data_IF_395531876013
#
_entry.id   IF_395531876013
#
_cell.length_a   1.000
_cell.length_b   1.000
_cell.length_c   1.000
_cell.angle_alpha   90.00
_cell.angle_beta   90.00
_cell.angle_gamma   90.00
#
_symmetry.space_group_name_H-M   'P 1'
#
loop_
_entity.id
_entity.type
_entity.pdbx_description
1 polymer ?
#
# COMPACT_ATOMS: atom_id res chain seq x y z
N UNK A 1 -39.70 -13.15 -2.61
CA UNK A 1 -38.14 -13.12 -2.98
C UNK A 1 -37.64 -12.21 -2.21
N UNK A 2 -36.76 -11.90 -1.69
CA UNK A 2 -36.08 -10.93 -1.08
C UNK A 2 -34.87 -9.97 -2.17
N UNK A 3 -34.79 -9.10 -2.45
CA UNK A 3 -34.24 -8.11 -3.74
C UNK A 3 -32.76 -8.41 -2.86
N UNK A 4 -31.50 -8.53 -3.28
CA UNK A 4 -30.09 -8.90 -2.88
C UNK A 4 -29.80 -7.19 -3.46
N UNK A 5 -29.50 -6.49 -2.69
CA UNK A 5 -29.06 -5.17 -3.01
C UNK A 5 -27.33 -5.46 -2.77
N UNK A 6 -27.00 -4.63 -3.96
CA UNK A 6 -25.22 -5.16 -4.01
C UNK A 6 -24.67 -4.19 -2.68
N UNK A 7 -23.82 -5.10 -2.25
CA UNK A 7 -22.80 -4.56 -0.69
C UNK A 7 -22.19 -3.52 -1.43
N UNK A 8 -22.39 -2.66 -1.03
CA UNK A 8 -21.58 -1.20 -1.22
C UNK A 8 -20.22 -0.89 -0.65
N UNK A 9 -19.17 -1.28 -1.36
CA UNK A 9 -18.15 -1.49 -0.86
C UNK A 9 -17.35 -0.20 -0.83
N UNK A 10 -17.25 0.61 0.65
CA UNK A 10 -16.72 1.43 1.04
C UNK A 10 -15.32 1.37 1.00
N UNK A 11 -14.67 1.77 -0.38
CA UNK A 11 -12.92 2.07 0.06
C UNK A 11 -12.90 3.40 0.97
N UNK A 12 -12.75 2.73 1.94
CA UNK A 12 -11.94 3.76 2.95
C UNK A 12 -10.47 3.93 2.51
N UNK A 13 -10.63 5.04 1.55
CA UNK A 13 -9.23 5.80 1.32
C UNK A 13 -9.13 6.57 2.42
N UNK A 14 -8.58 6.05 3.65
CA UNK A 14 -7.93 6.42 4.61
C UNK A 14 -6.41 7.52 3.98
N UNK A 15 -6.79 8.29 3.33
CA UNK A 15 -5.95 9.70 3.32
C UNK A 15 -6.64 10.51 4.42
N UNK A 16 -6.01 10.88 5.63
CA UNK A 16 -6.99 11.73 6.85
C UNK A 16 -7.39 13.09 5.54
N UNK A 17 -8.71 13.66 5.89
CA UNK A 17 -9.08 14.51 5.32
C UNK A 17 -8.66 15.85 5.76
N UNK A 18 -6.62 16.13 5.83
CA UNK A 18 -6.39 17.19 5.99
C UNK A 18 -5.56 17.54 5.05
N UNK A 19 -5.78 18.91 4.88
CA UNK A 19 -4.90 19.78 3.83
C UNK A 19 -3.72 19.62 4.34
N UNK A 20 -2.76 19.13 3.57
CA UNK A 20 -1.36 19.18 3.89
C UNK A 20 -0.29 20.55 3.78
N UNK A 21 -1.38 21.59 3.32
CA UNK A 21 -0.96 22.90 3.69
C UNK A 21 -1.11 23.25 5.29
N UNK A 22 -2.04 23.50 5.76
CA UNK A 22 -2.45 24.03 7.40
C UNK A 22 -2.63 22.89 8.20
N UNK A 23 -2.38 21.70 7.92
CA UNK A 23 -2.82 20.32 8.27
C UNK A 23 -4.38 20.21 8.99
N UNK A 24 -5.41 20.92 8.92
CA UNK A 24 -6.20 21.36 9.00
C UNK A 24 -7.86 20.46 8.51
N UNK A 25 -8.94 19.90 8.69
CA UNK A 25 -9.56 18.86 8.21
C UNK A 25 -10.31 19.89 7.27
N UNK A 26 -10.22 19.07 5.77
CA UNK A 26 -11.10 19.63 4.69
C UNK A 26 -12.35 19.35 4.73
N UNK A 27 -13.64 20.10 5.10
CA UNK A 27 -15.02 19.83 5.24
C UNK A 27 -15.60 19.10 3.62
N UNK A 28 -16.65 18.88 3.38
CA UNK A 28 -17.31 18.22 2.12
C UNK A 28 -18.21 19.72 1.65
N UNK A 29 -18.56 20.51 2.39
CA UNK A 29 -19.33 21.63 2.15
C UNK A 29 -18.22 22.96 1.76
N UNK A 30 -17.01 22.53 2.40
CA UNK A 30 -15.65 23.61 1.71
C UNK A 30 -15.44 23.91 0.34
N UNK A 31 -15.16 25.05 0.26
CA UNK A 31 -14.48 25.26 -1.35
C UNK A 31 -12.66 24.40 -1.38
N UNK A 32 -12.63 23.50 -1.93
CA UNK A 32 -11.84 22.68 -1.59
C UNK A 32 -11.29 22.66 -3.58
N UNK A 33 -9.92 21.97 -3.24
CA UNK A 33 -8.77 21.72 -4.25
C UNK A 33 -8.29 19.97 -4.76
N UNK A 34 -8.82 19.43 -5.44
CA UNK A 34 -8.42 17.94 -5.79
C UNK A 34 -7.04 18.07 -6.55
N UNK A 35 -6.13 17.35 -6.19
CA UNK A 35 -4.63 17.48 -7.07
C UNK A 35 -5.32 16.36 -8.33
N UNK A 36 -4.63 16.50 -9.21
CA UNK A 36 -5.11 15.34 -10.23
C UNK A 36 -3.76 14.89 -10.50
N UNK A 37 -3.23 14.97 -9.84
CA UNK A 37 -1.92 13.85 -9.88
C UNK A 37 -2.13 12.78 -9.11
N UNK A 38 -2.83 13.01 -7.77
CA UNK A 38 -2.27 11.74 -6.50
C UNK A 38 -3.76 12.13 -5.78
N UNK A 39 -4.93 12.70 -6.44
CA UNK A 39 -5.94 12.52 -6.05
C UNK A 39 -6.20 13.48 -4.34
N UNK A 40 -5.25 13.91 -3.94
CA UNK A 40 -5.32 14.39 -2.32
C UNK A 40 -6.00 15.89 -2.34
N UNK A 41 -7.12 16.10 -1.49
CA UNK A 41 -7.87 17.33 -0.87
C UNK A 41 -7.11 18.28 -0.33
N UNK A 42 -7.27 19.75 -0.91
CA UNK A 42 -6.87 20.44 -0.38
C UNK A 42 -7.66 22.01 -0.16
N UNK A 43 -8.06 23.01 0.88
CA UNK A 43 -9.11 23.84 0.68
C UNK A 43 -8.30 24.62 -0.51
N UNK A 44 -9.09 25.50 -1.15
CA UNK A 44 -8.91 26.43 -2.69
C UNK A 44 -8.00 27.01 -2.02
N UNK A 45 -8.48 27.97 -1.15
CA UNK A 45 -7.21 28.96 -0.82
C UNK A 45 -5.79 28.66 -0.17
N UNK A 46 -5.57 27.68 0.01
CA UNK A 46 -4.43 27.13 0.18
C UNK A 46 -3.63 26.73 -0.85
N UNK A 47 -4.65 25.96 -1.82
CA UNK A 47 -4.21 25.75 -2.73
C UNK A 47 -3.42 27.03 -3.77
N UNK A 48 -4.37 27.89 -4.34
CA UNK A 48 -4.20 29.56 -4.36
C UNK A 48 -2.76 29.93 -4.01
N UNK A 49 -2.70 29.93 -2.72
CA UNK A 49 -1.09 30.53 -2.01
C UNK A 49 -0.53 29.61 -2.75
N UNK A 50 -0.12 28.18 -2.46
CA UNK A 50 1.06 27.57 -3.13
C UNK A 50 1.36 27.08 -4.63
N UNK A 51 0.35 27.29 -5.62
CA UNK A 51 -0.07 26.87 -6.71
C UNK A 51 0.56 25.39 -7.24
N UNK A 52 1.35 24.59 -6.06
CA UNK A 52 1.18 23.23 -6.27
C UNK A 52 0.58 22.28 -6.06
N UNK A 53 0.70 21.04 -5.51
CA UNK A 53 -0.14 20.50 -4.63
C UNK A 53 1.03 19.95 -3.73
N UNK A 54 0.55 19.93 -1.99
CA UNK A 54 1.13 19.86 -0.98
C UNK A 54 1.54 18.89 -0.11
N UNK A 55 0.93 17.25 -1.00
CA UNK A 55 1.27 16.10 -0.95
C UNK A 55 2.26 15.56 -2.41
N UNK A 56 1.92 16.16 -3.64
CA UNK A 56 3.32 15.36 -4.87
C UNK A 56 3.74 16.58 -5.52
N UNK A 57 3.76 17.62 -4.94
CA UNK A 57 4.75 18.80 -5.59
C UNK A 57 4.22 19.24 -7.24
N UNK A 58 3.12 18.67 -7.89
CA UNK A 58 3.07 18.91 -9.43
C UNK A 58 2.09 19.90 -9.44
N UNK A 59 2.40 20.94 -10.03
CA UNK A 59 2.06 22.17 -10.18
C UNK A 59 0.74 22.00 -11.30
N UNK A 60 -0.24 22.59 -11.10
CA UNK A 60 -1.61 22.29 -12.32
C UNK A 60 -1.22 23.06 -13.60
N UNK A 61 -1.55 21.84 -14.67
CA UNK A 61 -1.17 22.20 -16.34
C UNK A 61 -1.89 23.76 -16.34
N UNK A 62 -0.77 24.34 -17.17
CA UNK A 62 -1.26 25.41 -17.45
C UNK A 62 -0.82 26.82 -16.60
N UNK A 63 -0.71 26.45 -15.50
CA UNK A 63 -0.27 27.88 -14.61
C UNK A 63 1.11 27.49 -14.74
N UNK A 64 1.93 28.54 -14.96
CA UNK A 64 3.20 28.93 -14.34
C UNK A 64 3.72 29.22 -12.94
N UNK A 65 4.43 28.27 -12.20
CA UNK A 65 4.85 28.62 -11.03
C UNK A 65 5.13 29.85 -10.84
N UNK A 66 3.92 30.48 -9.32
CA UNK A 66 4.67 31.60 -9.23
C UNK A 66 6.10 31.38 -9.05
N UNK A 67 6.94 32.84 -9.38
CA UNK A 67 7.94 32.55 -8.73
C UNK A 67 8.18 32.92 -7.25
N UNK A 68 9.10 32.01 -6.26
CA UNK A 68 8.79 32.26 -5.06
C UNK A 68 8.88 33.60 -4.53
N UNK A 69 7.39 34.23 -3.57
CA UNK A 69 7.75 35.80 -3.39
C UNK A 69 8.93 35.78 -2.39
N UNK A 70 10.27 36.17 -2.42
CA UNK A 70 11.07 36.94 -1.88
C UNK A 70 10.92 37.41 -0.74
N UNK A 71 10.19 36.99 0.35
CA UNK A 71 9.83 37.99 1.52
C UNK A 71 11.23 38.50 1.51
N UNK A 72 11.17 40.21 1.66
CA UNK A 72 12.09 41.30 1.72
C UNK A 72 12.97 40.68 3.01
N UNK A 73 13.96 40.61 3.10
CA UNK A 73 14.38 40.17 4.43
C UNK A 73 14.71 38.66 5.31
N UNK A 74 13.85 37.67 4.50
CA UNK A 74 14.33 36.24 4.54
C UNK A 74 15.88 35.50 4.47
N UNK A 75 16.17 35.05 5.39
CA UNK A 75 17.42 34.76 5.33
C UNK A 75 17.98 33.48 3.81
N UNK A 76 18.84 33.70 3.36
CA UNK A 76 19.51 33.42 2.28
C UNK A 76 19.07 31.49 2.50
N UNK A 77 19.21 30.74 1.10
CA UNK A 77 18.82 29.42 1.48
C UNK A 77 20.16 28.59 2.22
N UNK A 78 21.38 29.45 2.06
CA UNK A 78 22.38 29.19 2.88
C UNK A 78 22.55 29.23 3.76
N UNK A 79 22.07 30.81 4.94
CA UNK A 79 21.88 31.04 5.94
C UNK A 79 21.16 30.14 6.58
N UNK A 80 20.24 29.75 6.18
CA UNK A 80 19.28 28.55 6.72
C UNK A 80 19.70 27.24 6.84
N UNK A 81 20.42 27.10 5.48
CA UNK A 81 21.13 25.81 6.10
C UNK A 81 22.09 25.68 6.97
N UNK A 82 23.10 26.75 7.17
CA UNK A 82 23.99 27.04 8.22
C UNK A 82 23.74 27.04 9.46
N UNK A 83 22.83 27.22 9.69
CA UNK A 83 21.98 27.74 11.09
C UNK A 83 20.85 26.29 11.38
N UNK A 84 20.76 25.64 10.24
CA UNK A 84 20.01 23.99 10.47
C UNK A 84 20.94 23.08 11.20
N UNK A 85 22.86 23.30 10.17
CA UNK A 85 23.64 21.97 10.33
C UNK A 85 24.40 22.80 11.99
N UNK A 86 24.07 24.07 12.34
CA UNK A 86 24.98 24.23 13.75
C UNK A 86 23.42 23.91 14.78
N UNK A 87 22.57 23.83 14.32
CA UNK A 87 21.57 23.37 15.43
C UNK A 87 21.63 21.79 15.62
N UNK A 88 22.42 21.09 14.56
CA UNK A 88 21.92 20.04 14.47
C UNK A 88 23.41 19.65 15.28
N UNK A 89 24.56 20.11 15.31
CA UNK A 89 25.52 19.90 15.88
C UNK A 89 25.63 20.33 17.38
N UNK A 90 24.94 21.04 17.66
CA UNK A 90 24.88 21.08 19.35
C UNK A 90 23.94 21.00 19.99
N UNK A 91 22.70 20.23 19.20
CA UNK A 91 21.61 19.16 20.13
C UNK A 91 22.82 17.79 20.58
N UNK A 92 23.51 17.51 19.35
CA UNK A 92 24.01 16.38 19.55
C UNK A 92 23.01 15.58 18.48
N UNK A 93 24.09 14.64 17.86
CA UNK A 93 22.36 14.29 17.21
C UNK A 93 22.02 12.89 17.77
N UNK A 94 20.30 13.19 18.52
CA UNK A 94 19.84 12.22 18.92
C UNK A 94 19.63 10.77 18.50
N UNK A 95 20.57 10.75 17.39
CA UNK A 95 20.41 9.47 16.19
C UNK A 95 21.27 8.53 16.95
N UNK A 96 22.71 8.92 17.69
CA UNK A 96 23.79 8.36 17.63
C UNK A 96 23.48 7.20 19.25
N UNK A 97 22.30 7.50 20.03
CA UNK A 97 22.96 7.10 21.40
C UNK A 97 22.10 6.21 22.05
N UNK A 98 20.47 6.10 21.45
CA UNK A 98 19.78 5.10 21.79
C UNK A 98 18.77 3.77 21.33
N UNK A 99 19.11 2.40 21.86
CA UNK A 99 17.97 1.60 21.21
C UNK A 99 18.02 0.99 19.65
N UNK A 100 18.27 1.93 18.36
CA UNK A 100 18.17 1.68 17.36
C UNK A 100 18.91 0.88 16.31
N UNK A 101 20.11 -0.04 17.39
CA UNK A 101 21.68 -0.24 16.39
C UNK A 101 21.44 -2.04 16.51
N UNK A 102 20.80 -2.30 17.60
CA UNK A 102 20.50 -3.57 17.60
C UNK A 102 19.58 -4.84 16.94
N UNK A 103 19.67 -5.95 16.11
CA UNK A 103 18.37 -6.78 15.51
C UNK A 103 17.84 -6.76 16.47
N UNK A 104 16.30 -7.06 15.94
CA UNK A 104 15.12 -7.15 16.62
C UNK A 104 14.60 -8.38 17.02
N UNK A 105 15.60 -9.51 16.13
CA UNK A 105 15.40 -10.72 16.82
C UNK A 105 15.63 -11.19 18.43
N UNK A 106 14.72 -12.05 19.78
CA UNK A 106 15.26 -12.28 20.65
C UNK A 106 16.14 -13.11 20.55
N UNK A 107 17.07 -12.39 21.32
CA UNK A 107 18.64 -12.89 22.14
C UNK A 107 19.50 -12.49 20.88
N UNK A 108 19.51 -11.32 19.70
CA UNK A 108 20.56 -11.12 18.89
C UNK A 108 21.17 -10.46 19.49
N UNK A 109 22.96 -10.15 19.63
CA UNK A 109 23.68 -9.01 19.62
C UNK A 109 23.86 -8.63 18.50
N UNK A 110 23.81 -9.07 17.52
CA UNK A 110 24.61 -8.47 16.42
C UNK A 110 23.74 -6.92 15.82
N UNK A 111 24.49 -5.94 15.25
CA UNK A 111 24.11 -4.76 14.40
C UNK A 111 22.99 -4.84 13.63
N UNK A 112 21.96 -4.10 13.74
CA UNK A 112 20.92 -3.65 12.66
C UNK A 112 21.70 -3.24 11.68
N UNK A 113 21.40 -3.74 9.99
CA UNK A 113 21.42 -2.68 9.23
C UNK A 113 21.40 -1.22 9.27
N UNK A 114 22.16 -0.13 8.97
CA UNK A 114 21.67 1.11 8.79
C UNK A 114 20.53 1.02 7.62
N UNK A 115 19.47 1.57 7.61
CA UNK A 115 18.98 2.26 6.32
C UNK A 115 17.75 1.76 5.89
N UNK A 116 17.02 0.71 6.77
CA UNK A 116 15.54 0.19 6.40
C UNK A 116 15.58 -0.92 6.93
N UNK A 117 16.06 -2.29 7.55
CA UNK A 117 15.79 -3.32 8.16
C UNK A 117 15.78 -4.00 9.65
N UNK A 118 14.61 -4.07 9.97
CA UNK A 118 14.92 -4.40 11.36
C UNK A 118 15.89 -5.53 12.19
N UNK A 119 16.40 -5.82 11.39
CA UNK A 119 17.11 -6.84 11.62
C UNK A 119 18.41 -6.52 11.06
N UNK A 120 19.67 -7.61 11.45
CA UNK A 120 20.46 -8.19 10.99
C UNK A 120 20.79 -8.65 9.87
N UNK A 121 21.80 -8.53 9.37
CA UNK A 121 22.13 -9.37 8.11
C UNK A 121 21.30 -11.34 7.86
N UNK A 122 22.17 -11.74 8.89
CA UNK A 122 21.34 -12.93 9.18
C UNK A 122 19.72 -13.29 9.18
N UNK A 123 19.43 -12.39 9.91
CA UNK A 123 17.88 -12.56 10.87
C UNK A 123 17.40 -12.45 9.28
N UNK A 124 17.32 -11.16 8.56
CA UNK A 124 16.80 -10.54 7.23
C UNK A 124 17.00 -12.08 6.19
N UNK A 125 17.90 -11.90 6.14
CA UNK A 125 18.25 -14.11 5.01
C UNK A 125 17.58 -14.90 5.72
N UNK A 126 17.10 -15.28 6.82
CA UNK A 126 16.25 -16.10 7.33
C UNK A 126 14.77 -16.10 6.81
N UNK A 127 14.31 -14.58 7.81
CA UNK A 127 13.37 -14.12 7.26
C UNK A 127 12.52 -13.80 6.22
N UNK A 128 13.71 -13.65 4.85
CA UNK A 128 13.31 -14.02 3.52
C UNK A 128 13.66 -15.21 3.12
N UNK A 129 13.87 -16.54 3.84
CA UNK A 129 13.78 -17.80 3.37
C UNK A 129 12.36 -18.59 3.95
N UNK A 130 12.06 -17.57 5.09
CA UNK A 130 11.38 -17.94 5.46
C UNK A 130 10.05 -17.92 4.81
N UNK A 131 10.11 -16.88 4.69
CA UNK A 131 8.48 -16.06 3.68
C UNK A 131 9.01 -16.77 1.78
N UNK A 132 9.95 -17.02 1.77
CA UNK A 132 9.72 -17.53 -0.08
C UNK A 132 9.15 -19.14 0.71
N UNK A 133 9.64 -20.13 1.67
CA UNK A 133 8.68 -21.36 2.05
C UNK A 133 7.66 -21.22 2.11
N UNK A 134 6.93 -19.87 2.91
CA UNK A 134 5.55 -19.82 3.09
C UNK A 134 4.94 -19.90 1.80
N UNK A 135 5.70 -18.77 1.14
CA UNK A 135 4.94 -18.39 -0.74
C UNK A 135 5.31 -19.93 -1.35
N UNK A 136 5.54 -20.64 -1.32
CA UNK A 136 6.24 -21.84 -2.15
C UNK A 136 5.39 -22.77 -1.90
N UNK A 137 4.58 -23.03 -0.34
CA UNK A 137 3.99 -23.95 0.27
C UNK A 137 2.39 -23.65 -0.21
N UNK A 138 1.92 -22.47 -0.79
CA UNK A 138 1.19 -21.78 -0.82
C UNK A 138 0.88 -21.82 -2.22
N UNK A 139 2.00 -21.70 -3.52
CA UNK A 139 1.63 -22.31 -4.16
C UNK A 139 1.43 -23.61 -4.84
N UNK A 140 2.24 -24.27 -4.01
CA UNK A 140 1.96 -26.09 -3.38
C UNK A 140 0.70 -26.20 -3.69
N UNK A 141 0.26 -25.84 -2.24
CA UNK A 141 -1.41 -25.62 -2.41
C UNK A 141 -2.69 -25.52 -3.06
N UNK A 142 -2.13 -24.67 -4.17
CA UNK A 142 -3.02 -24.21 -4.79
C UNK A 142 -3.03 -25.39 -6.36
N UNK A 143 -1.71 -25.50 -6.70
CA UNK A 143 -1.46 -26.63 -7.58
C UNK A 143 -2.24 -27.62 -7.13
N UNK A 144 -2.32 -28.11 -5.77
CA UNK A 144 -2.65 -29.50 -5.92
C UNK A 144 -4.10 -29.35 -5.40
N UNK A 145 -4.81 -27.94 -5.10
CA UNK A 145 -6.16 -27.59 -5.55
C UNK A 145 -6.75 -27.91 -6.79
N UNK A 146 -5.70 -27.13 -7.63
CA UNK A 146 -6.25 -27.65 -9.31
C UNK A 146 -6.41 -28.80 -9.90
N UNK A 147 -5.28 -29.81 -9.45
CA UNK A 147 -5.41 -31.11 -9.74
C UNK A 147 -6.53 -31.69 -9.55
N UNK A 148 -7.29 -31.68 -8.16
CA UNK A 148 -8.25 -32.34 -7.62
C UNK A 148 -9.14 -32.04 -8.47
N UNK A 149 -9.64 -30.71 -8.88
CA UNK A 149 -10.92 -30.14 -9.31
C UNK A 149 -10.39 -30.43 -10.81
N UNK A 150 -9.40 -30.71 -11.42
CA UNK A 150 -9.42 -31.17 -13.01
C UNK A 150 -9.78 -32.19 -12.62
N UNK A 151 -9.00 -33.30 -11.75
CA UNK A 151 -9.33 -34.45 -11.90
C UNK A 151 -10.65 -35.30 -11.55
N UNK A 152 -11.88 -34.23 -10.44
CA UNK A 152 -13.39 -34.56 -10.57
C UNK A 152 -13.56 -34.10 -11.60
N UNK A 153 -13.70 -33.18 -12.65
CA UNK A 153 -13.91 -33.08 -13.94
C UNK A 153 -13.52 -34.05 -14.97
N UNK A 154 -12.83 -34.74 -15.22
CA UNK A 154 -12.00 -35.44 -15.72
C UNK A 154 -12.67 -37.00 -15.81
N UNK A 155 -13.04 -36.78 -14.38
CA UNK A 155 -13.80 -38.86 -13.86
C UNK A 155 -15.39 -38.48 -14.02
N UNK A 156 -16.18 -36.72 -13.47
CA UNK A 156 -16.95 -36.98 -14.12
C UNK A 156 -17.25 -36.88 -15.43
N UNK A 157 -16.20 -36.11 -16.47
CA UNK A 157 -17.12 -36.83 -17.94
C UNK A 157 -16.22 -38.24 -18.76
N UNK A 158 -15.34 -38.92 -17.98
CA UNK A 158 -15.47 -40.28 -18.04
C UNK A 158 -16.53 -40.93 -17.54
N UNK A 159 -17.64 -41.01 -16.94
CA UNK A 159 -18.52 -41.77 -16.43
C UNK A 159 -19.56 -41.24 -17.14
N UNK A 160 -19.73 -40.59 -17.55
CA UNK A 160 -21.26 -40.10 -18.04
C UNK A 160 -21.73 -41.16 -19.73
N UNK A 161 -20.76 -41.67 -19.96
CA UNK A 161 -21.22 -42.56 -21.40
C UNK A 161 -21.65 -41.95 -22.52
N UNK A 162 -22.61 -40.87 -22.02
CA UNK A 162 -22.84 -40.02 -23.26
C UNK A 162 -22.66 -38.68 -23.78
N UNK A 163 -22.08 -38.23 -24.56
CA UNK A 163 -21.76 -36.77 -25.11
C UNK A 163 -22.94 -35.56 -23.89
N UNK A 164 -21.77 -34.93 -23.52
CA UNK A 164 -22.69 -33.86 -22.13
C UNK A 164 -23.37 -33.31 -22.82
N UNK A 165 -24.25 -33.02 -22.51
CA UNK A 165 -25.97 -32.33 -22.58
C UNK A 165 -25.32 -30.92 -22.79
N UNK A 166 -26.59 -30.19 -23.27
CA UNK A 166 -26.34 -28.27 -23.32
C UNK A 166 -25.77 -27.99 -21.67
N UNK A 167 -27.06 -28.65 -21.03
CA UNK A 167 -27.20 -28.49 -19.16
C UNK A 167 -25.96 -28.70 -18.76
N UNK A 168 -25.02 -29.94 -18.83
CA UNK A 168 -24.18 -30.42 -18.45
C UNK A 168 -22.70 -29.56 -18.64
N UNK A 169 -22.52 -28.87 -19.87
CA UNK A 169 -21.81 -27.84 -20.30
C UNK A 169 -21.75 -26.60 -19.58
N UNK A 170 -23.24 -26.06 -19.26
CA UNK A 170 -23.74 -24.58 -18.61
C UNK A 170 -23.05 -25.44 -17.14
N UNK A 171 -23.02 -26.30 -16.69
CA UNK A 171 -23.22 -26.68 -14.75
C UNK A 171 -21.47 -26.52 -14.91
N UNK A 172 -20.65 -27.48 -15.61
CA UNK A 172 -18.88 -27.51 -15.78
C UNK A 172 -19.11 -25.75 -15.63
N UNK A 173 -19.24 -25.15 -16.49
CA UNK A 173 -18.93 -23.72 -17.17
C UNK A 173 -19.03 -22.80 -15.59
N UNK A 174 -20.31 -22.88 -14.89
CA UNK A 174 -20.75 -22.05 -13.68
C UNK A 174 -19.83 -22.74 -13.06
N UNK A 175 -19.47 -23.75 -12.25
CA UNK A 175 -18.69 -24.33 -11.52
C UNK A 175 -17.01 -23.84 -11.61
N UNK A 176 -16.66 -23.88 -13.17
CA UNK A 176 -15.49 -23.37 -12.93
C UNK A 176 -15.39 -21.81 -12.94
N UNK A 177 -16.73 -21.06 -13.19
CA UNK A 177 -16.52 -19.85 -12.92
C UNK A 177 -16.73 -19.06 -11.60
N UNK A 178 -17.57 -20.18 -10.72
CA UNK A 178 -17.38 -19.87 -9.25
C UNK A 178 -16.34 -20.40 -8.90
N UNK A 179 -15.30 -20.56 -8.83
CA UNK A 179 -13.90 -21.41 -8.81
C UNK A 179 -12.83 -20.23 -9.07
N UNK A 180 -13.04 -19.43 -10.45
CA UNK A 180 -12.25 -18.40 -10.79
C UNK A 180 -12.80 -17.65 -9.91
N UNK A 181 -13.83 -17.20 -9.38
CA UNK A 181 -14.53 -15.66 -8.98
C UNK A 181 -13.55 -16.16 -7.53
N UNK A 182 -13.76 -17.13 -6.65
CA UNK A 182 -13.26 -17.50 -5.38
C UNK A 182 -11.57 -17.37 -5.37
N UNK A 183 -11.29 -17.80 -6.42
CA UNK A 183 -9.73 -17.98 -6.70
C UNK A 183 -9.19 -15.87 -6.84
N UNK A 184 -10.03 -15.38 -7.12
CA UNK A 184 -9.43 -13.94 -7.43
C UNK A 184 -9.78 -13.51 -6.23
N UNK A 185 -10.86 -13.56 -5.33
CA UNK A 185 -10.98 -12.97 -4.18
C UNK A 185 -10.25 -13.27 -3.28
N UNK A 186 -9.77 -14.64 -2.88
CA UNK A 186 -8.64 -15.39 -2.10
C UNK A 186 -7.14 -14.66 -2.69
N UNK A 187 -6.66 -14.46 -3.88
CA UNK A 187 -5.77 -13.70 -4.39
C UNK A 187 -5.31 -12.26 -3.55
N UNK A 188 -6.85 -11.32 -3.90
CA UNK A 188 -7.47 -9.87 -3.47
C UNK A 188 -7.06 -10.06 -1.65
N UNK A 189 -7.78 -11.00 -1.19
CA UNK A 189 -7.61 -11.17 0.45
C UNK A 189 -6.15 -11.41 0.60
N UNK A 190 -5.25 -12.39 0.09
CA UNK A 190 -3.80 -12.25 0.30
C UNK A 190 -2.89 -11.26 0.26
N UNK A 191 -3.13 -10.17 -0.81
CA UNK A 191 -2.88 -8.70 -0.77
C UNK A 191 -3.26 -7.96 0.11
N UNK A 192 -4.18 -7.65 0.61
CA UNK A 192 -4.85 -6.94 1.62
C UNK A 192 -3.94 -7.52 2.86
N UNK A 193 -3.66 -9.20 3.31
CA UNK A 193 -3.24 -9.43 4.58
C UNK A 193 -1.37 -8.74 4.75
N UNK A 194 -0.85 -9.19 3.40
CA UNK A 194 0.60 -8.74 3.38
C UNK A 194 0.72 -7.63 3.31
N UNK A 195 0.11 -6.47 2.93
CA UNK A 195 -0.16 -4.64 2.85
C UNK A 195 -0.13 -5.03 3.93
N UNK A 196 -1.48 -5.60 5.38
CA UNK A 196 -1.36 -4.98 6.84
C UNK A 196 0.14 -5.38 7.19
N UNK A 197 0.45 -6.90 7.20
CA UNK A 197 1.60 -7.27 7.90
C UNK A 197 2.55 -6.48 7.77
N UNK A 198 2.84 -5.79 6.92
CA UNK A 198 4.02 -5.05 6.39
C UNK A 198 4.09 -3.79 6.87
N UNK A 199 3.00 -3.17 7.42
CA UNK A 199 3.19 -1.60 8.05
C UNK A 199 3.46 -1.38 9.18
N UNK A 200 4.72 -1.11 9.52
CA UNK A 200 5.47 -1.04 10.93
C UNK A 200 4.53 -0.20 11.53
N UNK A 201 3.93 1.05 11.38
CA UNK A 201 3.52 1.83 11.99
C UNK A 201 2.26 1.70 13.01
N UNK A 202 1.57 0.11 12.87
CA UNK A 202 0.87 -0.43 14.06
C UNK A 202 1.00 -0.08 15.42
#
# INVERSE_FOLDING_TARGET
MPRMTPERIDVRVAHPHRCPYCHDAVRPEEEKHACEGCMAWMHAECFAAYAACGACGRAPAGRPAPAPARSPGAPSLLERAKELNERIESRGSPIADTAAERCRAPGCPEARLVGSSLFCARHRAEHRLRSRRQDARTLLGIGLLNLVVFAGIAWFLRGSGEAPGRDDVLGIFWILSAFGALATAWGAWVLVRVRREGDPSG
#
